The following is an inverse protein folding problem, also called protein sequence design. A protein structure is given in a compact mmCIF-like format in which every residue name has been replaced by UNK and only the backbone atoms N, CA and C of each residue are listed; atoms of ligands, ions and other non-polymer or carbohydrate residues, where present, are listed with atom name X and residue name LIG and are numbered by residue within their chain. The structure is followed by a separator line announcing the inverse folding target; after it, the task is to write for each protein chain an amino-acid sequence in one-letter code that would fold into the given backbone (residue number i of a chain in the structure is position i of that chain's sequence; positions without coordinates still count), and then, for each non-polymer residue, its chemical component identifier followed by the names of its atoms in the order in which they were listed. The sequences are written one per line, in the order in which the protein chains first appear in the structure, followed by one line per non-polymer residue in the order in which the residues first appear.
data_IF_253576947959
#
_entry.id   IF_253576947959
#
_cell.length_a   1.000
_cell.length_b   1.000
_cell.length_c   1.000
_cell.angle_alpha   90.00
_cell.angle_beta   90.00
_cell.angle_gamma   90.00
#
_symmetry.space_group_name_H-M   'P 1'
#
loop_
_entity.id
_entity.type
_entity.pdbx_description
1 polymer ?
#
# COMPACT_ATOMS: atom_id res chain seq x y z
N UNK A 1 -6.25 18.17 -6.55
CA UNK A 1 -4.87 18.44 -6.96
C UNK A 1 -4.53 17.16 -8.24
N UNK A 2 -3.57 17.51 -8.99
CA UNK A 2 -3.57 16.18 -9.93
C UNK A 2 -2.16 15.15 -9.22
N UNK A 3 -2.05 14.10 -8.43
CA UNK A 3 -1.32 13.77 -7.52
C UNK A 3 -0.58 11.87 -8.42
N UNK A 4 1.05 11.72 -8.51
CA UNK A 4 1.12 10.68 -9.16
C UNK A 4 1.83 9.90 -7.55
N UNK A 5 1.64 8.46 -7.62
CA UNK A 5 1.85 7.31 -7.18
C UNK A 5 2.78 6.43 -7.74
N UNK A 6 4.22 6.51 -7.05
CA UNK A 6 5.03 5.69 -7.41
C UNK A 6 5.08 4.24 -6.34
N UNK A 7 4.56 3.10 -7.16
CA UNK A 7 4.58 2.01 -6.60
C UNK A 7 3.32 1.72 -5.85
N UNK A 8 2.69 0.55 -5.96
CA UNK A 8 1.10 -0.12 -5.91
C UNK A 8 1.16 -0.84 -4.84
N UNK A 9 1.96 -1.46 -3.99
CA UNK A 9 2.13 -1.94 -2.58
C UNK A 9 0.92 -1.42 -1.46
N UNK A 10 1.02 -2.15 -0.28
CA UNK A 10 -0.21 -2.03 0.50
C UNK A 10 -0.26 -0.58 0.65
N UNK A 11 0.57 -0.21 0.96
CA UNK A 11 0.55 1.29 1.74
C UNK A 11 0.33 2.52 0.42
N UNK A 12 0.93 2.07 -0.73
CA UNK A 12 0.51 2.94 -2.20
C UNK A 12 -0.97 2.87 -2.31
N UNK A 13 -1.55 1.31 -2.50
CA UNK A 13 -2.65 1.39 -2.62
C UNK A 13 -3.44 2.06 -1.43
N UNK A 14 -3.30 2.29 -0.36
CA UNK A 14 -4.03 2.73 0.72
C UNK A 14 -4.26 4.25 0.95
N UNK A 15 -2.80 4.89 0.12
CA UNK A 15 -2.48 6.31 0.04
C UNK A 15 -3.79 6.76 -1.01
N UNK A 16 -3.83 5.73 -2.08
CA UNK A 16 -4.28 6.44 -3.23
C UNK A 16 -5.97 6.09 -3.52
N UNK A 17 -6.13 5.55 -2.06
CA UNK A 17 -7.72 5.20 -1.40
C UNK A 17 -8.19 6.29 -0.81
N UNK A 18 -7.30 6.64 0.29
CA UNK A 18 -7.56 8.30 0.58
C UNK A 18 -7.56 9.32 0.70
N UNK A 19 -6.65 9.70 -0.89
CA UNK A 19 -6.34 10.83 -1.27
C UNK A 19 -7.92 10.83 -2.55
N UNK A 20 -7.92 10.03 -3.02
CA UNK A 20 -9.25 9.56 -3.74
C UNK A 20 -10.47 10.21 -3.31
N UNK A 21 -10.71 9.56 -1.85
CA UNK A 21 -11.54 9.67 -0.48
C UNK A 21 -11.50 11.27 -0.45
N UNK A 22 -10.53 12.10 -0.42
CA UNK A 22 -10.21 13.83 -0.53
C UNK A 22 -10.42 14.39 -1.58
N UNK A 23 -11.16 13.91 -3.01
CA UNK A 23 -11.22 14.69 -4.39
C UNK A 23 -10.54 14.88 -5.29
N UNK A 24 -9.09 14.22 -4.94
CA UNK A 24 -7.80 14.20 -5.80
C UNK A 24 -7.81 13.26 -6.75
N UNK A 25 -7.24 13.81 -7.99
CA UNK A 25 -6.71 12.99 -9.42
C UNK A 25 -5.58 12.30 -8.91
N UNK A 26 -5.68 11.18 -9.35
CA UNK A 26 -4.83 10.05 -9.09
C UNK A 26 -4.10 9.11 -10.49
N UNK A 27 -2.93 9.56 -10.63
CA UNK A 27 -2.46 8.14 -11.45
C UNK A 27 -1.54 7.10 -10.91
N UNK A 28 -1.52 5.98 -10.94
CA UNK A 28 -1.10 5.05 -10.08
C UNK A 28 0.05 4.08 -10.94
N UNK A 29 1.13 4.15 -10.63
CA UNK A 29 2.07 3.01 -11.70
C UNK A 29 2.76 2.09 -10.73
N UNK A 30 2.95 1.14 -10.99
CA UNK A 30 3.43 -0.01 -10.34
C UNK A 30 4.11 -1.01 -11.24
N UNK A 31 5.07 -1.26 -11.00
CA UNK A 31 6.19 -2.64 -11.86
C UNK A 31 5.42 -3.96 -11.59
N UNK A 32 4.84 -4.12 -10.15
CA UNK A 32 4.25 -5.78 -10.01
C UNK A 32 2.87 -5.63 -10.65
N UNK A 33 2.37 -5.16 -11.57
CA UNK A 33 0.99 -4.57 -12.47
C UNK A 33 -0.08 -5.46 -11.64
N UNK A 34 -1.04 -5.32 -11.94
CA UNK A 34 -2.85 -5.47 -10.92
C UNK A 34 -2.77 -6.31 -10.06
N UNK A 35 -1.85 -7.42 -9.88
CA UNK A 35 -2.16 -8.37 -8.84
C UNK A 35 -0.88 -8.14 -7.74
N UNK A 36 -0.09 -7.76 -7.92
CA UNK A 36 0.91 -7.44 -7.48
C UNK A 36 1.72 -8.41 -6.50
N UNK A 37 2.28 -9.03 -7.80
CA UNK A 37 2.61 -10.76 -7.15
C UNK A 37 3.92 -10.61 -6.49
N UNK A 38 4.80 -9.53 -6.71
CA UNK A 38 5.79 -9.54 -6.42
C UNK A 38 5.93 -8.05 -5.00
N UNK A 39 4.78 -7.68 -4.75
CA UNK A 39 4.63 -6.73 -3.72
C UNK A 39 5.06 -7.81 -1.98
N UNK A 40 5.59 -6.79 -1.02
CA UNK A 40 6.01 -7.21 0.01
C UNK A 40 4.79 -7.46 0.99
N UNK A 41 3.87 -7.08 0.70
CA UNK A 41 2.10 -7.02 1.15
C UNK A 41 1.93 -8.47 0.82
N UNK A 42 2.09 -9.49 0.38
CA UNK A 42 2.02 -10.75 -0.28
C UNK A 42 2.95 -11.74 0.97
N UNK A 43 3.81 -11.59 1.05
CA UNK A 43 4.70 -12.20 2.28
C UNK A 43 4.30 -11.77 3.69
N UNK A 44 3.75 -10.84 3.65
CA UNK A 44 3.17 -10.01 5.16
C UNK A 44 2.03 -11.22 6.25
N UNK A 45 1.70 -11.85 5.59
CA UNK A 45 0.46 -12.97 6.03
C UNK A 45 -0.46 -12.28 6.47
N UNK A 46 -0.51 -11.05 6.76
CA UNK A 46 -1.76 -9.92 7.19
C UNK A 46 -2.33 -9.49 8.66
N UNK A 47 -0.96 -10.11 9.00
CA UNK A 47 -1.30 -9.56 10.65
C UNK A 47 -1.02 -8.64 10.94
N UNK A 48 -2.12 -7.93 11.66
CA UNK A 48 -1.94 -6.80 12.75
C UNK A 48 -1.31 -6.76 13.56
N UNK A 49 -0.30 -7.11 14.15
CA UNK A 49 -0.14 -7.05 15.78
C UNK A 49 0.42 -6.21 15.87
N UNK A 50 -0.02 -5.43 17.49
CA UNK A 50 0.72 -4.71 17.69
C UNK A 50 2.75 -5.19 17.99
N UNK A 51 3.24 -4.14 18.06
CA UNK A 51 5.05 -4.07 18.44
C UNK A 51 5.04 -4.54 19.17
N UNK A 52 4.40 -4.12 20.55
CA UNK A 52 4.73 -4.74 21.88
C UNK A 52 4.29 -6.75 22.03
N UNK A 53 3.73 -6.83 21.44
CA UNK A 53 3.37 -8.67 21.04
C UNK A 53 4.22 -9.24 20.33
N UNK A 54 4.95 -8.65 19.06
CA UNK A 54 6.14 -9.23 18.04
C UNK A 54 7.41 -9.25 18.52
N UNK A 55 8.27 -8.48 19.22
CA UNK A 55 9.17 -8.99 20.13
C UNK A 55 9.59 -8.49 21.66
N UNK A 56 8.74 -10.28 22.30
CA UNK A 56 9.48 -10.11 23.56
C UNK A 56 10.37 -11.19 23.43
N UNK A 57 11.93 -11.21 23.55
CA UNK A 57 13.06 -11.76 23.92
C UNK A 57 13.46 -11.81 25.24
#
# INVERSE_FOLDING_TARGET
MKIIILGAGLMGRLLACELARAGHTLEVFDAGGPQALDSAARAAAAMLAPLAESAIT
#
